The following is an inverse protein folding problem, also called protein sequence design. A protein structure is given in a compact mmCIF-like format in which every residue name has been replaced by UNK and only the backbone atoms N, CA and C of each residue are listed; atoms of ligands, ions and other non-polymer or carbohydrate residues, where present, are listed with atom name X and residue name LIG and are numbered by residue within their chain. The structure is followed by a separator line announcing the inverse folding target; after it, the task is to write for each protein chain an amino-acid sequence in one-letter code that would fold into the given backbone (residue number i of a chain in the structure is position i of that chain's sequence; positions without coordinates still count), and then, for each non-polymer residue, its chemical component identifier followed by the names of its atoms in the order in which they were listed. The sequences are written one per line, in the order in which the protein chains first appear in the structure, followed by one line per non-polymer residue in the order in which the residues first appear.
data_IF_543280758187
#
_entry.id   IF_543280758187
#
_cell.length_a   1.000
_cell.length_b   1.000
_cell.length_c   1.000
_cell.angle_alpha   90.00
_cell.angle_beta   90.00
_cell.angle_gamma   90.00
#
_symmetry.space_group_name_H-M   'P 1'
#
loop_
_entity.id
_entity.type
_entity.pdbx_description
1 polymer ?
#
# COMPACT_ATOMS: atom_id res chain seq x y z
N UNK A 1 -8.17 21.92 7.06
CA UNK A 1 -7.66 21.37 7.99
C UNK A 1 -7.84 19.66 7.85
N UNK A 2 -8.08 19.06 7.08
CA UNK A 2 -8.44 17.51 7.37
C UNK A 2 -6.93 16.79 6.68
N UNK A 3 -6.56 17.59 6.37
CA UNK A 3 -5.27 16.90 5.52
C UNK A 3 -3.99 17.35 6.40
N UNK A 4 -3.91 18.25 6.96
CA UNK A 4 -3.08 18.57 8.20
C UNK A 4 -3.23 17.28 9.25
N UNK A 5 -4.50 17.07 9.85
CA UNK A 5 -4.95 16.13 10.92
C UNK A 5 -4.75 14.73 10.95
N UNK A 6 -4.89 14.38 9.80
CA UNK A 6 -4.72 13.14 9.07
C UNK A 6 -3.53 12.73 9.14
N UNK A 7 -3.07 13.66 8.58
CA UNK A 7 -1.15 13.05 8.66
C UNK A 7 -0.45 13.61 10.33
N UNK A 8 -1.27 14.45 10.73
CA UNK A 8 -0.29 14.46 12.34
C UNK A 8 -0.62 12.92 12.93
N UNK A 9 -2.01 12.65 12.79
CA UNK A 9 -2.61 11.06 13.63
C UNK A 9 -1.85 10.03 13.07
N UNK A 10 -1.39 10.11 11.65
CA UNK A 10 -0.92 8.98 10.83
C UNK A 10 0.61 9.07 11.23
N UNK A 11 1.58 10.03 11.38
CA UNK A 11 2.60 10.32 11.64
C UNK A 11 2.63 10.00 13.56
N UNK A 12 1.55 10.32 14.47
CA UNK A 12 1.87 9.24 15.74
C UNK A 12 1.07 8.23 15.85
N UNK A 13 1.72 7.48 14.54
CA UNK A 13 0.60 5.52 14.71
C UNK A 13 -0.76 5.53 15.35
N UNK A 14 -1.84 6.49 15.32
CA UNK A 14 -3.19 6.83 15.34
C UNK A 14 -3.77 6.28 14.46
N UNK A 15 -3.53 5.08 13.83
CA UNK A 15 -4.18 4.85 12.75
C UNK A 15 -5.72 4.85 12.01
N UNK A 16 -6.20 4.14 13.53
CA UNK A 16 -7.86 4.74 13.45
C UNK A 16 -8.32 5.61 13.78
N UNK A 17 -7.48 7.00 14.12
CA UNK A 17 -7.74 7.85 14.27
C UNK A 17 -7.69 8.96 12.98
N UNK A 18 -6.71 8.67 12.15
CA UNK A 18 -6.26 8.78 10.90
C UNK A 18 -7.54 8.75 9.67
N UNK A 19 -8.00 7.72 9.73
CA UNK A 19 -8.61 6.97 8.37
C UNK A 19 -10.07 8.14 8.63
N UNK A 20 -10.81 8.62 9.23
CA UNK A 20 -11.79 9.19 9.15
C UNK A 20 -10.99 10.92 8.20
N UNK A 21 -10.45 11.55 8.43
CA UNK A 21 -9.56 12.51 8.30
C UNK A 21 -9.19 12.11 6.67
N UNK A 22 -8.23 11.16 6.35
CA UNK A 22 -7.67 10.93 5.11
C UNK A 22 -8.58 10.33 4.14
N UNK A 23 -9.69 9.69 4.63
CA UNK A 23 -10.86 9.49 3.77
C UNK A 23 -11.55 10.73 3.21
N UNK A 24 -11.50 11.93 3.58
CA UNK A 24 -12.72 13.40 3.24
C UNK A 24 -11.27 13.88 2.12
N UNK A 25 -10.08 13.50 2.35
CA UNK A 25 -8.84 13.89 1.67
C UNK A 25 -9.16 13.60 0.30
N UNK A 26 -8.77 12.01 0.46
CA UNK A 26 -8.99 11.39 -0.92
C UNK A 26 -10.48 11.35 -1.04
N UNK A 27 -11.54 11.57 -0.63
CA UNK A 27 -13.17 11.93 -1.57
C UNK A 27 -12.67 13.65 -1.82
N UNK A 28 -11.80 14.11 -1.66
CA UNK A 28 -11.51 15.49 -2.15
C UNK A 28 -10.54 15.45 -3.57
N UNK A 29 -10.21 14.73 -3.12
CA UNK A 29 -8.44 14.62 -4.21
C UNK A 29 -8.01 12.61 -4.15
N UNK A 30 -9.32 11.97 -5.08
CA UNK A 30 -9.07 10.86 -5.51
C UNK A 30 -7.66 10.28 -5.87
N UNK A 31 -6.97 11.81 -6.47
CA UNK A 31 -5.74 11.15 -7.16
C UNK A 31 -4.55 11.54 -7.00
N UNK A 32 -4.51 11.94 -5.40
CA UNK A 32 -3.72 11.97 -4.61
C UNK A 32 -3.04 10.80 -3.93
N UNK A 33 -1.78 10.15 -4.71
CA UNK A 33 -1.09 9.20 -4.22
C UNK A 33 -0.47 8.21 -2.74
N UNK A 34 -0.05 10.01 -2.25
CA UNK A 34 0.22 9.99 -0.63
C UNK A 34 -0.94 10.15 0.10
N UNK A 35 -1.40 10.49 -0.02
CA UNK A 35 -3.27 10.30 0.73
C UNK A 35 -3.65 8.81 0.88
N UNK A 36 -3.72 8.26 -0.63
CA UNK A 36 -4.33 6.66 -0.99
C UNK A 36 -3.14 6.15 -0.07
N UNK A 37 -1.84 5.93 0.19
CA UNK A 37 -1.02 5.64 0.54
C UNK A 37 -1.07 5.48 2.09
N UNK A 38 -1.07 6.37 2.46
CA UNK A 38 -1.54 6.45 4.02
C UNK A 38 -2.71 5.78 4.38
N UNK A 39 -3.44 6.01 3.79
CA UNK A 39 -4.89 5.53 3.53
C UNK A 39 -4.89 3.71 3.66
N UNK A 40 -3.97 3.36 2.87
CA UNK A 40 -4.06 1.83 2.80
C UNK A 40 -3.35 0.98 4.16
N UNK A 41 -2.04 1.68 4.26
CA UNK A 41 -1.57 1.58 5.45
C UNK A 41 -2.02 1.63 6.93
N UNK A 42 -2.98 3.09 6.57
CA UNK A 42 -3.76 2.54 8.14
C UNK A 42 -5.31 1.51 8.26
N UNK A 43 -5.05 1.42 7.16
CA UNK A 43 -6.31 0.03 7.01
C UNK A 43 -6.03 -0.82 7.32
N UNK A 44 -4.81 -1.34 6.88
CA UNK A 44 -3.54 -2.68 7.08
C UNK A 44 -3.22 -2.63 8.55
N UNK A 45 -2.64 -1.51 9.01
CA UNK A 45 -2.87 -1.53 10.50
C UNK A 45 -3.65 -1.23 11.65
N UNK A 46 -5.08 -1.50 10.94
CA UNK A 46 -5.91 -1.43 12.00
C UNK A 46 -7.18 -2.66 11.57
N UNK A 47 -6.69 -3.92 10.42
CA UNK A 47 -6.70 -5.39 10.39
C UNK A 47 -8.20 -4.73 9.60
N UNK A 48 -8.63 -3.32 8.44
CA UNK A 48 -9.62 -3.31 7.78
C UNK A 48 -8.70 -3.67 6.53
N UNK A 49 -8.54 -4.93 6.18
CA UNK A 49 -7.70 -5.81 4.96
C UNK A 49 -8.60 -5.29 3.09
N UNK A 50 -10.31 -5.68 3.69
CA UNK A 50 -10.86 -5.66 2.48
C UNK A 50 -10.78 -3.66 2.15
N UNK A 51 -11.23 -3.38 3.06
CA UNK A 51 -10.89 -1.10 2.62
C UNK A 51 -9.84 -1.24 2.10
N UNK A 52 -8.51 -1.96 2.37
CA UNK A 52 -7.31 -1.45 2.39
C UNK A 52 -7.29 -2.23 0.64
N UNK A 53 -7.04 -3.49 0.34
CA UNK A 53 -7.84 -3.96 -0.82
C UNK A 53 -8.40 -2.83 -1.95
N UNK A 54 -9.50 -2.34 -1.12
CA UNK A 54 -10.75 -1.44 -2.01
C UNK A 54 -10.19 -0.38 -2.51
N UNK A 55 -9.03 0.71 -1.76
CA UNK A 55 -8.11 1.39 -2.17
C UNK A 55 -7.06 1.36 -2.82
N UNK A 56 -6.10 0.07 -2.83
CA UNK A 56 -5.15 0.03 -3.63
C UNK A 56 -5.68 -0.48 -4.56
N UNK A 57 -6.57 -1.42 -5.23
CA UNK A 57 -6.93 -1.67 -6.68
C UNK A 57 -7.45 -0.45 -7.52
N UNK A 58 -7.90 0.30 -6.24
CA UNK A 58 -8.21 1.66 -7.57
C UNK A 58 -6.96 2.48 -7.06
N UNK A 59 -5.91 2.32 -6.37
CA UNK A 59 -4.91 3.48 -6.56
C UNK A 59 -3.91 2.69 -7.97
N UNK A 60 -3.78 1.39 -8.02
CA UNK A 60 -3.28 0.80 -8.97
C UNK A 60 -4.40 0.98 -10.23
N UNK A 61 -5.45 1.45 -10.37
CA UNK A 61 -6.37 1.55 -11.78
C UNK A 61 -5.73 2.89 -12.26
N UNK A 62 -5.93 4.54 -11.33
CA UNK A 62 -5.46 5.31 -11.11
C UNK A 62 -4.63 6.06 -11.17
N UNK A 63 -3.68 5.50 -10.86
CA UNK A 63 -2.08 6.02 -10.83
C UNK A 63 -1.66 4.90 -11.61
N UNK A 64 -0.40 5.21 -12.91
CA UNK A 64 0.66 5.15 -12.86
C UNK A 64 1.70 4.98 -11.74
N UNK A 65 2.07 3.29 -10.87
CA UNK A 65 2.75 3.49 -9.91
C UNK A 65 3.85 3.69 -10.94
N UNK A 66 4.65 5.32 -11.27
CA UNK A 66 5.74 5.70 -11.57
C UNK A 66 6.88 4.65 -10.55
N UNK A 67 7.32 4.12 -11.41
CA UNK A 67 8.27 3.32 -10.58
C UNK A 67 9.58 4.36 -10.23
N UNK A 68 9.81 4.66 -8.86
CA UNK A 68 10.78 5.37 -8.67
C UNK A 68 11.24 7.11 -9.80
N UNK A 69 10.25 7.45 -9.66
CA UNK A 69 10.27 9.24 -9.49
C UNK A 69 11.32 9.41 -8.78
N UNK A 70 12.70 9.44 -9.00
CA UNK A 70 13.79 10.06 -8.97
C UNK A 70 13.55 10.69 -7.32
N UNK A 71 14.63 10.51 -6.02
CA UNK A 71 14.96 10.84 -5.36
C UNK A 71 16.24 10.24 -4.05
N UNK A 72 17.20 10.33 -4.43
CA UNK A 72 18.59 10.10 -3.84
C UNK A 72 19.13 8.34 -3.43
N UNK A 73 19.82 8.37 -3.14
CA UNK A 73 20.50 7.24 -2.95
C UNK A 73 20.97 7.21 -0.78
N UNK A 74 20.47 8.47 -0.85
CA UNK A 74 20.21 8.54 0.42
C UNK A 74 18.84 8.51 1.53
N UNK A 75 17.76 8.17 0.04
CA UNK A 75 16.63 7.86 0.63
C UNK A 75 15.91 6.69 0.83
N UNK A 76 16.98 5.32 0.05
CA UNK A 76 17.01 3.91 0.13
C UNK A 76 17.08 3.52 1.74
N UNK A 77 17.67 3.80 2.60
CA UNK A 77 18.50 3.67 3.77
C UNK A 77 17.27 4.05 4.66
N UNK A 78 16.37 4.71 4.81
CA UNK A 78 14.85 5.48 5.62
C UNK A 78 13.93 4.71 5.10
N UNK A 79 13.54 4.27 3.82
CA UNK A 79 12.74 3.60 2.74
C UNK A 79 12.48 2.02 3.94
N UNK A 80 14.20 1.67 3.26
CA UNK A 80 13.96 0.38 4.13
C UNK A 80 13.75 0.03 5.84
N UNK A 81 14.33 0.88 6.45
CA UNK A 81 14.04 1.31 8.04
C UNK A 81 12.60 1.17 8.14
N UNK A 82 11.79 2.09 7.34
CA UNK A 82 10.16 2.09 7.48
C UNK A 82 9.49 0.90 7.09
N UNK A 83 10.00 0.11 6.03
CA UNK A 83 9.59 -0.78 5.59
C UNK A 83 10.06 -2.15 6.68
N UNK A 84 11.01 -2.18 7.30
CA UNK A 84 11.22 -3.20 8.18
C UNK A 84 10.32 -2.81 9.57
N UNK A 85 10.26 -1.81 9.87
CA UNK A 85 9.30 -1.21 10.93
C UNK A 85 7.68 -1.62 10.72
N UNK A 86 7.53 -0.68 9.77
CA UNK A 86 6.18 -1.41 9.24
C UNK A 86 5.75 -2.98 9.58
N UNK A 87 6.97 -4.20 9.08
CA UNK A 87 6.57 -5.36 8.73
C UNK A 87 6.67 -6.57 10.50
N UNK A 88 7.44 -5.36 10.97
CA UNK A 88 7.40 -5.57 12.11
C UNK A 88 6.24 -5.33 13.00
N UNK A 89 5.36 -4.37 12.69
CA UNK A 89 4.76 -3.82 13.57
C UNK A 89 2.77 -4.39 13.26
N UNK A 90 2.93 -5.26 12.10
CA UNK A 90 1.78 -6.00 11.30
C UNK A 90 0.94 -6.64 12.78
N UNK A 91 -0.60 -5.71 11.91
CA UNK A 91 -1.62 -6.83 13.28
C UNK A 91 -1.43 -7.84 13.63
N UNK A 92 -1.35 -8.72 14.99
CA UNK A 92 -0.90 -9.75 15.15
C UNK A 92 -2.33 -11.08 15.23
N UNK A 93 -3.38 -10.50 14.70
CA UNK A 93 -4.76 -10.66 14.17
C UNK A 93 -4.78 -11.41 12.74
N UNK A 94 -4.09 -11.07 11.95
CA UNK A 94 -4.57 -11.37 10.59
C UNK A 94 -3.17 -12.94 10.50
N UNK A 95 -4.11 -13.75 9.42
CA UNK A 95 -3.30 -15.13 9.31
C UNK A 95 -2.45 -14.99 8.33
N UNK A 96 -1.85 -16.07 7.95
CA UNK A 96 -0.96 -15.86 7.20
C UNK A 96 -0.86 -15.83 5.68
N UNK A 97 -1.99 -15.83 5.28
CA UNK A 97 -2.54 -14.90 3.95
C UNK A 97 -2.52 -13.60 3.60
N UNK A 98 -3.23 -13.02 4.95
CA UNK A 98 -3.26 -12.20 4.72
C UNK A 98 -1.81 -10.83 5.54
N UNK A 99 -1.25 -11.37 6.00
CA UNK A 99 -0.04 -10.96 6.64
C UNK A 99 0.54 -10.37 5.27
N UNK A 100 0.93 -12.04 4.08
CA UNK A 100 1.60 -12.26 3.00
C UNK A 100 1.17 -11.23 2.08
N UNK A 101 -0.56 -11.08 2.31
CA UNK A 101 -0.62 -9.49 0.92
C UNK A 101 -0.69 -8.48 1.63
N UNK A 102 -0.76 -8.40 3.19
CA UNK A 102 -0.52 -6.87 3.50
C UNK A 102 0.59 -6.46 3.19
N UNK A 103 1.73 -7.55 3.30
CA UNK A 103 3.17 -7.13 2.98
C UNK A 103 3.65 -6.93 0.91
N UNK A 104 2.41 -7.80 0.64
CA UNK A 104 2.38 -6.92 -0.79
C UNK A 104 2.09 -5.34 -1.13
N UNK A 105 0.87 -5.63 -0.54
CA UNK A 105 0.32 -4.01 -0.68
C UNK A 105 1.54 -2.97 -0.02
N UNK A 106 2.42 -3.10 1.23
CA UNK A 106 3.28 -2.37 1.96
C UNK A 106 4.72 -2.06 0.96
N UNK A 107 4.69 -3.31 0.20
CA UNK A 107 6.08 -3.43 -0.26
C UNK A 107 6.15 -2.74 -1.71
N UNK A 108 4.70 -2.81 -2.34
CA UNK A 108 4.55 -1.68 -3.41
C UNK A 108 4.59 -0.48 -3.60
N UNK A 109 4.40 0.59 -2.32
CA UNK A 109 5.61 1.94 -2.34
C UNK A 109 6.78 2.18 -1.56
N UNK A 110 7.26 0.74 -1.59
CA UNK A 110 8.71 0.78 -1.92
C UNK A 110 9.32 -0.14 -3.27
N UNK A 111 9.29 -1.09 -3.78
CA UNK A 111 9.95 -1.77 -4.36
C UNK A 111 8.54 -3.32 -5.28
N UNK A 112 8.48 -2.35 -6.18
CA UNK A 112 7.62 -3.16 -7.04
C UNK A 112 7.52 -4.81 -7.40
N UNK A 113 8.73 -4.91 -7.12
CA UNK A 113 9.45 -6.06 -7.74
C UNK A 113 9.35 -7.21 -6.18
N UNK A 114 9.42 -6.51 -5.20
CA UNK A 114 9.50 -7.30 -4.11
C UNK A 114 7.96 -7.73 -3.19
N UNK A 115 7.04 -6.49 -4.00
CA UNK A 115 5.28 -6.48 -4.07
C UNK A 115 4.93 -7.94 -4.81
N UNK A 116 5.49 -7.95 -5.72
CA UNK A 116 5.37 -8.89 -6.99
C UNK A 116 5.59 -10.51 -6.11
N UNK A 117 6.86 -10.19 -5.86
CA UNK A 117 6.96 -11.57 -4.73
C UNK A 117 5.79 -12.09 -4.02
N UNK A 118 5.53 -11.18 -2.92
CA UNK A 118 4.38 -11.39 -1.91
C UNK A 118 3.39 -11.85 -2.54
N UNK A 119 2.45 -11.03 -3.25
CA UNK A 119 1.22 -11.34 -4.22
C UNK A 119 1.36 -12.39 -4.90
N UNK A 120 2.63 -13.16 -5.49
CA UNK A 120 2.90 -14.40 -5.91
C UNK A 120 2.86 -15.70 -5.09
N UNK A 121 3.41 -15.41 -4.11
CA UNK A 121 3.09 -16.46 -2.49
C UNK A 121 1.71 -16.22 -2.03
N UNK A 122 0.86 -14.93 -2.18
CA UNK A 122 -0.16 -14.77 -1.63
C UNK A 122 -1.44 -15.64 -2.80
N UNK A 123 -1.29 -15.82 -4.00
CA UNK A 123 -1.58 -16.60 -4.89
C UNK A 123 -1.18 -18.07 -4.93
N UNK A 124 -0.13 -18.73 -4.92
CA UNK A 124 0.00 -20.15 -4.46
C UNK A 124 -0.75 -20.75 -2.82
N UNK A 125 -1.11 -19.45 -1.53
CA UNK A 125 -1.59 -20.32 -0.66
C UNK A 125 -3.34 -19.88 -1.36
N UNK A 126 -3.95 -19.46 -2.21
CA UNK A 126 -5.00 -19.62 -2.33
C UNK A 126 -4.84 -18.90 -4.12
N UNK A 127 -5.00 -19.82 -5.27
CA UNK A 127 -5.34 -19.98 -6.10
C UNK A 127 -6.36 -19.26 -7.30
N UNK A 128 -7.49 -19.51 -6.26
CA UNK A 128 -8.79 -18.97 -6.70
C UNK A 128 -9.11 -17.38 -6.28
N UNK A 129 -7.82 -16.79 -5.53
CA UNK A 129 -8.54 -15.44 -5.74
C UNK A 129 -8.69 -14.42 -6.75
N UNK A 130 -9.05 -13.90 -6.41
CA UNK A 130 -9.59 -12.67 -7.90
C UNK A 130 -8.95 -11.63 -7.84
N UNK A 131 -8.62 -10.89 -6.59
CA UNK A 131 -7.93 -10.11 -6.03
C UNK A 131 -6.27 -9.88 -6.33
N UNK A 132 -5.99 -10.81 -5.99
CA UNK A 132 -4.71 -11.68 -6.33
C UNK A 132 -4.10 -10.99 -7.96
N UNK A 133 -5.24 -12.08 -8.66
CA UNK A 133 -5.29 -12.05 -9.83
C UNK A 133 -5.08 -10.44 -10.53
N UNK A 134 -6.07 -10.24 -9.84
CA UNK A 134 -6.04 -8.39 -10.46
C UNK A 134 -4.95 -7.35 -10.07
N UNK A 135 -4.79 -7.65 -9.21
CA UNK A 135 -3.50 -7.16 -8.85
C UNK A 135 -1.80 -7.58 -9.38
N UNK A 136 -1.71 -8.62 -9.43
CA UNK A 136 -0.56 -8.96 -10.43
C UNK A 136 -0.83 -8.44 -11.78
N UNK A 137 -2.06 -9.05 -12.56
CA UNK A 137 -1.38 -8.08 -13.74
C UNK A 137 -1.62 -6.88 -14.34
N UNK A 138 -2.52 -5.77 -13.12
CA UNK A 138 -2.18 -4.42 -13.04
C UNK A 138 -0.54 -4.31 -12.82
N UNK A 139 0.01 -4.72 -11.84
CA UNK A 139 1.94 -4.45 -11.72
C UNK A 139 2.66 -5.15 -12.97
N UNK A 140 1.97 -6.16 -13.94
CA UNK A 140 3.00 -6.38 -14.80
C UNK A 140 2.41 -4.97 -16.23
N UNK A 141 1.67 -4.59 -16.22
CA UNK A 141 0.82 -3.60 -17.19
C UNK A 141 1.95 -2.43 -16.73
N UNK A 142 1.68 -1.70 -15.15
CA UNK A 142 2.78 -0.53 -15.57
C UNK A 142 4.57 -0.51 -15.30
N UNK A 143 4.97 -2.51 -15.31
CA UNK A 143 6.17 -2.29 -15.90
C UNK A 143 6.93 -1.96 -17.38
N UNK A 144 5.45 -1.91 -18.24
CA UNK A 144 5.62 -1.87 -19.68
C UNK A 144 5.39 -0.14 -19.80
N UNK A 145 5.06 0.44 -19.11
CA UNK A 145 4.73 1.94 -19.33
C UNK A 145 6.52 2.73 -19.16
N UNK A 146 7.80 2.18 -18.04
CA UNK A 146 8.45 2.70 -18.23
C UNK A 146 9.41 1.87 -19.31
N UNK A 147 9.32 1.99 -20.58
CA UNK A 147 10.03 1.58 -21.77
C UNK A 147 10.06 2.77 -23.01
N UNK A 148 9.95 3.91 -22.38
CA UNK A 148 9.64 4.52 -23.22
C UNK A 148 10.25 6.29 -23.19
#
# INVERSE_FOLDING_TARGET
MDRMLGNQFFLARKFSQAIPYLERVHKKYPKDVQTAEKLILCCVFTSQLERATSFFLNLLKHSALDAGGKESVQNHAKEKELFADWTMNLPGLLSAKERIFALGMIATFFDINLASCYFRKARELDPKDVQVHQILENLKSNKRSCLY
#
